data_IF_181383719996
#
_entry.id   IF_181383719996
#
_cell.length_a   1.000
_cell.length_b   1.000
_cell.length_c   1.000
_cell.angle_alpha   90.00
_cell.angle_beta   90.00
_cell.angle_gamma   90.00
#
_symmetry.space_group_name_H-M   'P 1'
#
loop_
_entity.id
_entity.type
_entity.pdbx_description
1 polymer ?
#
# COMPACT_ATOMS: atom_id res chain seq x y z
N UNK A 1 24.39 26.86 -12.56
CA UNK A 1 24.16 25.91 -13.00
C UNK A 1 24.47 24.23 -11.85
N UNK A 2 23.06 23.38 -12.28
CA UNK A 2 22.82 22.16 -11.05
C UNK A 2 21.96 22.82 -9.74
N UNK A 3 20.92 22.28 -9.91
CA UNK A 3 20.20 20.94 -10.48
C UNK A 3 18.81 21.49 -10.57
N UNK A 4 17.39 21.15 -11.74
CA UNK A 4 16.58 21.71 -11.79
C UNK A 4 14.83 20.38 -10.94
N UNK A 5 15.20 19.92 -10.59
CA UNK A 5 14.29 18.69 -9.96
C UNK A 5 14.28 18.55 -8.82
N UNK A 6 13.38 18.79 -8.01
CA UNK A 6 13.15 18.12 -6.22
C UNK A 6 14.04 16.56 -6.24
N UNK A 7 14.24 16.12 -4.91
CA UNK A 7 14.70 15.39 -4.28
C UNK A 7 13.61 14.45 -3.88
N UNK A 8 13.29 13.42 -4.28
CA UNK A 8 12.61 12.95 -3.82
C UNK A 8 12.71 11.64 -2.56
N UNK A 9 12.00 11.35 -1.63
CA UNK A 9 12.96 10.47 -0.37
C UNK A 9 11.91 8.98 -1.04
N UNK A 10 12.82 8.03 -1.30
CA UNK A 10 12.54 6.87 -2.30
C UNK A 10 12.51 5.30 -0.80
N UNK A 11 13.28 5.46 -0.16
CA UNK A 11 13.06 4.44 1.23
C UNK A 11 13.69 5.19 2.21
N UNK A 12 13.49 4.93 3.53
CA UNK A 12 14.47 5.43 4.46
C UNK A 12 14.80 3.97 5.11
N UNK A 13 15.91 3.46 5.00
CA UNK A 13 16.24 2.65 6.24
C UNK A 13 16.70 2.90 7.68
N UNK A 14 15.91 2.83 8.74
CA UNK A 14 15.81 2.94 9.86
C UNK A 14 16.88 2.54 10.59
N UNK A 15 17.47 1.13 10.19
CA UNK A 15 18.51 0.53 10.67
C UNK A 15 19.47 0.76 10.17
N UNK A 16 20.02 1.38 9.45
CA UNK A 16 21.24 0.95 8.50
C UNK A 16 21.30 3.21 8.74
N UNK A 17 20.62 3.86 8.63
CA UNK A 17 20.88 5.10 9.14
C UNK A 17 20.76 5.41 7.26
N UNK A 18 19.86 4.66 6.17
CA UNK A 18 20.40 5.04 4.95
C UNK A 18 19.27 5.37 3.83
N UNK A 19 19.22 7.30 3.47
CA UNK A 19 18.45 7.55 2.82
C UNK A 19 18.81 7.03 1.20
N UNK A 20 17.79 6.69 0.86
CA UNK A 20 17.62 6.54 -0.85
C UNK A 20 17.59 7.23 -1.57
N UNK A 21 17.99 8.20 -2.04
CA UNK A 21 17.74 9.46 -3.17
C UNK A 21 17.51 9.38 -4.63
N UNK A 22 16.59 9.57 -4.94
CA UNK A 22 16.70 9.19 -6.72
C UNK A 22 16.01 10.57 -7.23
N UNK A 23 16.67 10.84 -8.79
CA UNK A 23 16.72 12.25 -9.44
C UNK A 23 15.26 11.64 -10.23
N UNK A 24 13.62 12.66 -10.16
CA UNK A 24 13.40 12.27 -11.29
C UNK A 24 11.92 11.70 -10.62
N UNK A 25 10.64 12.39 -10.97
CA UNK A 25 8.97 11.72 -11.23
C UNK A 25 8.83 9.98 -11.44
N UNK A 26 9.71 9.69 -11.97
CA UNK A 26 9.76 8.61 -12.80
C UNK A 26 10.45 7.37 -12.13
N UNK A 27 11.18 7.67 -11.12
CA UNK A 27 11.79 6.47 -10.79
C UNK A 27 11.37 4.57 -10.39
N UNK A 28 11.65 3.77 -10.82
CA UNK A 28 11.06 2.88 -10.41
C UNK A 28 11.35 2.24 -8.86
N UNK A 29 12.03 2.89 -8.39
CA UNK A 29 11.84 2.48 -6.37
C UNK A 29 10.74 3.54 -5.67
N UNK A 30 10.12 4.48 -6.94
CA UNK A 30 8.68 4.98 -5.98
C UNK A 30 7.49 4.60 -6.56
N UNK A 31 7.43 3.02 -6.97
CA UNK A 31 6.51 2.79 -7.53
C UNK A 31 6.44 1.10 -7.02
N UNK A 32 5.77 1.10 -5.91
CA UNK A 32 5.40 -0.11 -5.09
C UNK A 32 4.72 -0.64 -5.69
N UNK A 33 3.94 -2.06 -5.97
CA UNK A 33 3.14 -3.38 -6.72
C UNK A 33 2.23 -3.57 -5.91
N UNK A 34 2.88 -3.79 -4.16
CA UNK A 34 2.48 -4.53 -2.95
C UNK A 34 2.99 -3.36 -2.25
N UNK A 35 1.68 -3.34 -0.80
CA UNK A 35 1.80 -2.85 0.44
C UNK A 35 1.38 -4.17 1.85
N UNK A 36 2.29 -3.89 2.81
CA UNK A 36 1.61 -4.37 3.90
C UNK A 36 1.04 -4.38 4.82
N UNK A 37 0.23 -4.72 5.37
CA UNK A 37 -0.61 -4.18 6.73
C UNK A 37 -0.48 -5.65 7.57
N UNK A 38 0.08 -4.95 9.24
CA UNK A 38 -0.02 -6.06 10.21
C UNK A 38 -1.02 -6.07 10.68
N UNK A 39 -1.29 -7.80 11.44
CA UNK A 39 -2.61 -7.93 11.92
C UNK A 39 -2.93 -6.82 13.27
N UNK A 40 -2.66 -6.34 13.51
CA UNK A 40 -2.58 -5.52 14.56
C UNK A 40 -3.85 -4.07 13.81
N UNK A 41 -3.23 -3.62 13.11
CA UNK A 41 -3.64 -2.88 12.19
C UNK A 41 -4.89 -2.87 11.32
N UNK A 42 -5.19 -4.17 10.75
CA UNK A 42 -5.94 -4.33 9.99
C UNK A 42 -7.25 -4.50 11.02
N UNK A 43 -8.27 -3.63 9.87
CA UNK A 43 -10.02 -3.74 10.44
C UNK A 43 -10.75 -4.06 8.99
N UNK A 44 -11.68 -5.11 9.87
CA UNK A 44 -12.70 -5.42 8.74
C UNK A 44 -13.97 -4.84 9.52
N UNK A 45 -14.77 -4.49 8.57
CA UNK A 45 -15.97 -3.87 8.80
C UNK A 45 -16.89 -5.12 8.72
N UNK A 46 -16.74 -6.04 7.34
CA UNK A 46 -17.52 -6.74 7.17
C UNK A 46 -16.68 -8.27 7.38
N UNK A 47 -16.64 -8.69 8.58
CA UNK A 47 -15.81 -9.38 9.66
C UNK A 47 -16.18 -11.04 9.05
N UNK A 48 -17.85 -11.21 8.41
CA UNK A 48 -18.25 -12.18 7.61
C UNK A 48 -17.25 -12.58 6.30
N UNK A 49 -16.20 -11.77 5.96
CA UNK A 49 -15.73 -11.55 4.47
C UNK A 49 -13.98 -11.70 4.52
N UNK A 50 -13.94 -11.87 6.42
CA UNK A 50 -12.41 -11.61 6.56
C UNK A 50 -11.66 -12.67 6.49
N UNK A 51 -10.36 -12.39 5.68
CA UNK A 51 -9.73 -13.65 5.06
C UNK A 51 -8.84 -14.44 6.20
N UNK A 52 -8.95 -16.24 5.98
CA UNK A 52 -8.33 -17.16 6.89
C UNK A 52 -6.40 -17.19 5.90
N UNK A 53 -5.63 -17.45 6.82
CA UNK A 53 -4.43 -17.30 6.04
C UNK A 53 -4.68 -18.34 5.09
N UNK A 54 -3.08 -17.97 4.30
CA UNK A 54 -3.38 -18.23 2.09
C UNK A 54 -4.62 -18.26 1.65
N UNK A 55 -5.62 -17.58 2.33
CA UNK A 55 -6.22 -16.96 1.19
C UNK A 55 -6.40 -15.44 0.62
N UNK A 56 -7.22 -15.63 -0.70
CA UNK A 56 -7.18 -14.34 -0.92
C UNK A 56 -8.23 -13.86 -2.13
N UNK A 57 -8.47 -12.60 -1.93
CA UNK A 57 -9.88 -12.06 -2.62
C UNK A 57 -9.46 -10.73 -3.28
N UNK A 58 -9.90 -10.48 -4.81
CA UNK A 58 -9.81 -9.73 -5.60
C UNK A 58 -11.36 -8.60 -4.86
N UNK A 59 -10.21 -7.00 -4.65
CA UNK A 59 -10.91 -5.84 -4.44
C UNK A 59 -10.75 -4.47 -5.63
N UNK A 60 -11.09 -3.53 -5.06
CA UNK A 60 -10.75 -2.18 -5.50
C UNK A 60 -10.46 -1.77 -4.17
N UNK A 61 -9.39 -1.10 -3.73
CA UNK A 61 -8.51 -0.66 -3.15
C UNK A 61 -7.93 1.32 -3.53
N UNK A 62 -7.68 1.71 -2.18
CA UNK A 62 -7.29 3.31 -2.50
C UNK A 62 -5.83 3.82 -1.16
N UNK A 63 -5.06 4.24 -1.30
CA UNK A 63 -4.21 4.01 -0.39
C UNK A 63 -4.00 5.87 -0.12
N UNK A 64 -5.21 6.43 -0.86
CA UNK A 64 -5.50 7.61 -0.41
C UNK A 64 -6.58 8.28 -0.62
N UNK A 65 -7.60 9.32 0.58
CA UNK A 65 -8.99 9.16 0.00
C UNK A 65 -9.27 10.12 -1.43
N UNK A 66 -8.71 11.46 -2.25
CA UNK A 66 -9.05 11.51 -3.51
C UNK A 66 -8.50 10.56 -4.38
N UNK A 67 -7.54 9.31 -4.29
CA UNK A 67 -7.64 8.58 -5.45
C UNK A 67 -8.75 7.93 -5.95
N UNK A 68 -8.95 7.77 -7.29
CA UNK A 68 -9.74 6.71 -7.60
C UNK A 68 -9.71 5.28 -7.11
N UNK A 69 -10.34 4.65 -7.34
CA UNK A 69 -10.40 3.11 -6.57
C UNK A 69 -9.65 2.51 -7.57
N UNK A 70 -8.47 1.76 -7.26
CA UNK A 70 -7.77 0.32 -8.28
C UNK A 70 -7.83 -0.99 -7.95
N UNK A 71 -7.82 -1.53 -8.92
CA UNK A 71 -7.97 -2.75 -9.32
C UNK A 71 -6.78 -3.34 -7.91
N UNK A 72 -6.84 -4.25 -6.72
CA UNK A 72 -5.70 -5.55 -6.05
C UNK A 72 -6.38 -6.49 -5.76
N UNK A 73 -5.08 -7.35 -5.43
CA UNK A 73 -5.94 -8.48 -4.73
C UNK A 73 -5.33 -8.51 -2.87
N UNK A 74 -5.90 -8.65 -2.28
CA UNK A 74 -5.85 -8.93 -1.00
C UNK A 74 -4.87 -10.55 -0.98
N UNK A 75 -3.87 -10.73 0.25
CA UNK A 75 -3.50 -11.93 0.33
C UNK A 75 -3.60 -12.08 1.68
N UNK A 76 -3.89 -12.49 2.28
CA UNK A 76 -3.59 -13.37 3.66
C UNK A 76 -2.59 -13.79 4.47
N UNK A 77 -1.91 -13.59 4.92
CA UNK A 77 -0.73 -14.62 5.06
C UNK A 77 -0.79 -14.55 6.84
N UNK A 78 -0.38 -15.45 7.73
CA UNK A 78 -0.08 -15.04 9.34
C UNK A 78 0.54 -14.48 9.87
N UNK A 79 1.42 -13.39 9.08
CA UNK A 79 1.97 -11.95 9.95
C UNK A 79 0.72 -10.29 9.62
N UNK A 80 0.20 -11.11 8.40
CA UNK A 80 -0.96 -9.73 7.82
C UNK A 80 -1.56 -9.69 7.01
N UNK A 81 -1.73 -8.70 6.11
CA UNK A 81 -2.26 -8.72 4.67
C UNK A 81 -1.38 -7.86 3.84
N UNK A 82 -1.34 -8.57 2.78
CA UNK A 82 -0.74 -8.06 1.58
C UNK A 82 -1.41 -7.56 0.68
N UNK A 83 -1.82 -5.89 -0.12
CA UNK A 83 -2.23 -5.42 -0.97
C UNK A 83 -1.60 -5.41 -2.07
N UNK A 84 -1.84 -6.46 -3.41
CA UNK A 84 -1.30 -5.80 -4.41
C UNK A 84 -1.90 -5.17 -4.87
N UNK A 85 -1.65 -4.00 -5.87
CA UNK A 85 -2.67 -3.34 -7.03
C UNK A 85 -1.93 -4.00 -8.46
N UNK A 86 -2.88 -4.09 -9.27
CA UNK A 86 -3.09 -4.47 -10.70
C UNK A 86 -2.11 -3.31 -11.40
N UNK A 87 -2.06 -1.94 -10.78
CA UNK A 87 -0.77 -1.27 -11.36
C UNK A 87 -0.45 -0.47 -10.25
N UNK A 88 0.89 -0.24 -10.48
CA UNK A 88 2.11 0.08 -9.66
C UNK A 88 1.91 1.83 -9.03
N UNK A 89 1.97 1.80 -7.65
CA UNK A 89 1.26 3.34 -6.56
C UNK A 89 2.50 3.52 -7.05
N UNK A 90 2.50 5.35 -6.70
CA UNK A 90 3.37 5.92 -6.17
C UNK A 90 3.14 6.20 -4.73
N UNK A 91 4.58 6.31 -4.07
CA UNK A 91 4.82 7.48 -3.19
C UNK A 91 3.86 6.78 -2.13
N UNK A 92 3.84 4.85 -2.05
CA UNK A 92 3.34 3.96 -0.77
C UNK A 92 4.20 5.05 0.64
N UNK A 93 3.72 4.89 1.19
CA UNK A 93 3.85 5.73 3.06
C UNK A 93 3.85 5.19 4.05
N UNK A 94 4.57 4.77 5.43
CA UNK A 94 4.19 3.54 6.01
C UNK A 94 3.49 4.70 7.13
N UNK A 95 2.47 4.48 7.76
CA UNK A 95 1.31 5.34 8.62
C UNK A 95 0.44 6.02 7.79
N UNK A 96 0.47 5.32 6.76
CA UNK A 96 -0.99 5.86 5.94
C UNK A 96 -1.88 4.38 6.03
N UNK A 97 -3.34 5.36 5.09
CA UNK A 97 -4.36 4.32 4.82
C UNK A 97 -4.61 3.77 3.53
N UNK A 98 -5.15 2.05 4.21
CA UNK A 98 -5.65 1.40 2.65
C UNK A 98 -6.60 1.24 2.78
N UNK A 99 -7.74 1.01 2.42
CA UNK A 99 -9.06 0.83 2.25
C UNK A 99 -9.39 0.31 0.91
N UNK A 100 -9.94 -1.35 1.35
CA UNK A 100 -10.52 -1.76 0.06
C UNK A 100 -12.35 -1.98 0.50
N UNK A 101 -12.69 -2.28 -0.67
CA UNK A 101 -13.98 -2.14 -1.62
C UNK A 101 -14.48 -3.84 -2.02
N UNK A 102 -15.37 -4.32 -2.29
CA UNK A 102 -16.15 -4.91 -3.28
C UNK A 102 -17.11 -4.02 -3.76
N UNK A 103 -17.74 -4.18 -4.67
CA UNK A 103 -18.24 -3.12 -5.51
C UNK A 103 -18.13 -1.92 -5.23
N UNK A 104 -19.03 -1.32 -4.84
CA UNK A 104 -19.29 0.12 -3.81
C UNK A 104 -19.39 -0.23 -2.15
N UNK A 105 -18.77 -1.29 -2.10
CA UNK A 105 -19.08 -1.80 -0.21
C UNK A 105 -17.94 -1.82 0.50
N UNK A 106 -17.28 -0.76 1.33
CA UNK A 106 -16.14 -0.37 1.88
C UNK A 106 -16.16 -1.36 2.61
N UNK A 107 -15.43 -2.48 2.75
CA UNK A 107 -15.20 -4.24 3.26
C UNK A 107 -13.98 -4.43 4.47
N UNK A 108 -13.06 -3.41 4.58
CA UNK A 108 -12.04 -3.44 5.39
C UNK A 108 -10.74 -1.79 4.99
N UNK A 109 -9.86 -1.67 6.11
CA UNK A 109 -9.03 -0.99 5.83
C UNK A 109 -7.51 -1.29 6.84
N UNK A 110 -6.85 -0.73 6.76
CA UNK A 110 -5.47 -0.79 7.48
C UNK A 110 -4.40 0.55 7.43
N UNK A 111 -3.55 0.52 8.33
CA UNK A 111 -2.46 1.11 8.16
C UNK A 111 -1.14 0.67 7.58
N UNK A 112 -0.74 1.24 6.73
CA UNK A 112 0.32 0.72 5.97
C UNK A 112 1.82 0.57 6.89
N UNK A 113 2.27 -0.67 6.80
CA UNK A 113 3.57 -0.55 7.82
C UNK A 113 4.63 -0.66 6.70
#
# INVERSE_FOLDING_TARGET
GGTAEPLFVIDTDVDNNIIYTGQGKAHPGLYKRALFVDNSELHWIREDLALKADESMPVLARIRYRQPLQQATLYKVESGLYVEFAQPQSAITEGQFVAWYLEDELVGSGVIS
#
